data_IF_989896670747
#
_entry.id   IF_989896670747
#
_cell.length_a   1.000
_cell.length_b   1.000
_cell.length_c   1.000
_cell.angle_alpha   90.00
_cell.angle_beta   90.00
_cell.angle_gamma   90.00
#
_symmetry.space_group_name_H-M   'P 1'
#
loop_
_entity.id
_entity.type
_entity.pdbx_description
1 polymer ?
#
# COMPACT_ATOMS: atom_id res chain seq x y z
N UNK A 1 -0.67 10.61 10.28
CA UNK A 1 -2.33 9.37 10.02
C UNK A 1 -3.16 10.38 10.68
N UNK A 2 -3.61 11.22 9.90
CA UNK A 2 -4.29 12.46 9.64
C UNK A 2 -5.17 13.24 9.28
N UNK A 3 -5.44 12.10 8.15
CA UNK A 3 -6.44 12.60 7.15
C UNK A 3 -7.19 10.99 6.57
N UNK A 4 -6.25 9.91 7.03
CA UNK A 4 -7.44 8.53 7.07
C UNK A 4 -6.36 7.85 8.35
N UNK A 5 -7.92 7.06 8.31
CA UNK A 5 -7.65 5.67 9.51
C UNK A 5 -7.19 4.70 8.85
N UNK A 6 -5.45 4.27 9.21
CA UNK A 6 -4.61 3.28 8.73
C UNK A 6 -4.71 2.23 9.22
N UNK A 7 -4.62 1.16 8.64
CA UNK A 7 -4.48 -0.69 9.01
C UNK A 7 -2.55 -0.73 8.04
N UNK A 8 -2.16 -1.87 8.47
CA UNK A 8 -1.36 -2.60 8.15
C UNK A 8 -2.07 -4.34 7.88
N UNK A 9 -1.79 -4.53 6.69
CA UNK A 9 -2.29 -5.84 6.55
C UNK A 9 -1.23 -6.88 5.75
N UNK A 10 -0.83 -7.83 6.23
CA UNK A 10 0.65 -8.23 5.69
C UNK A 10 0.25 -9.93 5.38
N UNK A 11 0.58 -10.93 4.38
CA UNK A 11 0.46 -11.29 4.35
C UNK A 11 1.50 -12.68 4.84
N UNK A 12 2.39 -12.23 5.75
CA UNK A 12 3.64 -12.83 6.90
C UNK A 12 3.76 -13.21 8.28
N UNK A 13 4.64 -13.94 8.16
CA UNK A 13 4.18 -14.46 10.02
C UNK A 13 4.52 -13.48 10.41
N UNK A 14 3.78 -13.17 11.82
CA UNK A 14 3.67 -11.87 13.04
C UNK A 14 5.54 -11.28 12.95
N UNK A 15 6.39 -12.74 13.50
CA UNK A 15 7.87 -12.52 13.72
C UNK A 15 8.42 -11.57 12.55
N UNK A 16 7.81 -11.69 11.27
CA UNK A 16 8.52 -10.87 10.20
C UNK A 16 7.36 -9.78 10.22
N UNK A 17 6.59 -8.93 10.03
CA UNK A 17 6.21 -7.76 10.69
C UNK A 17 6.33 -6.94 11.20
N UNK A 18 6.51 -7.57 11.92
CA UNK A 18 6.88 -7.42 13.39
C UNK A 18 7.81 -6.24 13.64
N UNK A 19 9.02 -5.90 13.22
CA UNK A 19 10.26 -5.46 13.33
C UNK A 19 9.98 -4.38 12.33
N UNK A 20 9.22 -4.60 11.24
CA UNK A 20 8.99 -3.91 9.94
C UNK A 20 8.09 -2.91 10.11
N UNK A 21 7.18 -2.84 11.18
CA UNK A 21 6.16 -2.10 11.40
C UNK A 21 7.20 -1.00 13.25
N UNK A 22 7.47 -1.77 13.60
CA UNK A 22 8.75 -0.86 14.81
C UNK A 22 9.36 0.20 13.86
N UNK A 23 10.10 -0.44 12.48
CA UNK A 23 10.84 0.16 11.58
C UNK A 23 10.36 1.33 11.49
N UNK A 24 9.20 1.09 10.82
CA UNK A 24 8.60 2.67 9.97
C UNK A 24 7.69 3.55 11.08
N UNK A 25 7.21 3.10 12.21
CA UNK A 25 6.73 3.84 13.33
C UNK A 25 7.42 3.22 14.40
N UNK A 26 8.16 3.87 14.89
CA UNK A 26 9.00 3.69 15.96
C UNK A 26 8.59 4.43 17.28
N UNK A 27 7.56 5.19 17.14
CA UNK A 27 6.92 5.72 18.62
C UNK A 27 5.57 4.78 18.55
N UNK A 28 5.85 4.82 19.72
CA UNK A 28 4.50 3.58 20.39
C UNK A 28 3.10 3.77 19.70
N UNK A 29 2.65 5.41 20.16
CA UNK A 29 1.57 6.19 20.08
C UNK A 29 1.38 6.42 18.41
N UNK A 30 2.46 6.88 17.56
CA UNK A 30 1.96 6.36 15.83
C UNK A 30 1.53 4.92 15.56
N UNK A 31 1.83 3.62 16.30
CA UNK A 31 1.42 2.35 16.20
C UNK A 31 0.23 2.39 17.03
N UNK A 32 -0.19 3.04 17.88
CA UNK A 32 -1.47 2.96 18.49
C UNK A 32 -2.50 3.84 17.54
N UNK A 33 -2.07 4.55 17.01
CA UNK A 33 -2.91 5.06 16.05
C UNK A 33 -4.09 4.35 14.82
N UNK A 34 -2.66 2.94 14.56
CA UNK A 34 -3.25 2.30 13.41
C UNK A 34 -4.97 1.78 13.97
N UNK A 35 -5.52 1.45 13.32
CA UNK A 35 -6.75 1.00 13.51
C UNK A 35 -6.61 -1.24 13.98
N UNK A 36 -5.72 -1.52 13.30
CA UNK A 36 -4.57 -2.85 13.31
C UNK A 36 -3.84 -2.85 12.53
N UNK A 37 -2.99 -3.75 13.04
CA UNK A 37 -1.86 -4.26 12.48
C UNK A 37 -1.73 -5.97 12.24
N UNK A 38 -2.66 -6.35 10.89
CA UNK A 38 -2.58 -8.24 10.96
C UNK A 38 -1.71 -8.61 9.77
N UNK A 39 -1.06 -9.71 10.65
CA UNK A 39 -0.40 -10.60 9.59
C UNK A 39 -1.21 -12.06 9.11
N UNK A 40 -0.81 -12.59 8.52
CA UNK A 40 -1.11 -13.48 7.63
C UNK A 40 -2.38 -14.24 8.23
N UNK A 41 -2.60 -14.50 9.77
CA UNK A 41 -3.30 -15.55 10.83
C UNK A 41 -4.74 -14.97 10.46
N UNK A 42 -4.85 -13.45 9.37
CA UNK A 42 -5.92 -13.06 9.68
C UNK A 42 -6.33 -12.59 7.86
N UNK A 43 -6.00 -13.70 7.56
CA UNK A 43 -5.98 -13.90 5.55
C UNK A 43 -6.93 -14.79 5.73
N UNK A 44 -7.43 -14.79 4.53
CA UNK A 44 -8.57 -16.23 3.90
C UNK A 44 -7.48 -17.20 3.35
N UNK A 45 -6.84 -18.16 3.73
CA UNK A 45 -5.64 -18.77 2.99
C UNK A 45 -6.13 -20.53 2.29
N UNK A 46 -5.79 -20.13 0.71
CA UNK A 46 -6.28 -20.98 -0.08
C UNK A 46 -4.95 -21.80 -0.40
N UNK A 47 -5.22 -23.09 -0.39
CA UNK A 47 -3.51 -24.28 -0.86
C UNK A 47 -3.66 -24.29 -2.80
N UNK A 48 -2.81 -23.95 -2.94
CA UNK A 48 -1.98 -23.78 -4.43
C UNK A 48 -2.11 -25.70 -4.34
N UNK A 49 -2.84 -26.83 -5.32
CA UNK A 49 -2.46 -27.84 -5.29
C UNK A 49 -1.65 -28.42 -6.62
N UNK A 50 -1.45 -27.35 -6.99
CA UNK A 50 -0.43 -28.05 -8.34
C UNK A 50 1.05 -27.13 -8.14
N UNK A 51 0.91 -26.23 -6.80
CA UNK A 51 2.51 -25.66 -6.65
C UNK A 51 3.59 -26.46 -6.27
N UNK A 52 4.46 -26.46 -7.09
CA UNK A 52 5.66 -27.32 -7.20
C UNK A 52 6.76 -27.06 -6.06
N UNK A 53 6.48 -25.53 -5.41
CA UNK A 53 7.09 -25.38 -4.69
C UNK A 53 6.28 -24.99 -3.42
N UNK A 54 6.62 -25.80 -1.99
CA UNK A 54 5.36 -25.87 -0.82
C UNK A 54 5.82 -24.45 -0.14
N UNK A 55 6.75 -23.38 -0.46
CA UNK A 55 6.41 -22.15 0.29
C UNK A 55 5.51 -21.09 -0.59
N UNK A 56 5.43 -21.46 -1.80
CA UNK A 56 4.57 -20.53 -2.68
C UNK A 56 3.33 -21.26 -3.19
N UNK A 57 3.11 -22.53 -2.32
CA UNK A 57 1.59 -23.28 -2.26
C UNK A 57 0.75 -22.78 -1.04
N UNK A 58 0.35 -21.21 -1.28
CA UNK A 58 -0.35 -20.47 -0.56
C UNK A 58 -0.66 -19.54 -0.60
N UNK A 59 -2.30 -19.04 -0.88
CA UNK A 59 -2.42 -17.74 -1.35
C UNK A 59 -3.37 -17.39 -0.44
N UNK A 60 -2.46 -16.14 0.22
CA UNK A 60 -3.01 -15.29 1.68
C UNK A 60 -4.13 -14.22 1.46
N UNK A 61 -5.55 -14.43 1.14
CA UNK A 61 -6.60 -13.36 0.21
C UNK A 61 -6.39 -12.55 1.66
N UNK A 62 -7.03 -10.90 1.29
CA UNK A 62 -7.27 -10.09 1.98
C UNK A 62 -9.21 -10.01 1.70
N UNK A 63 -9.53 -10.18 2.57
CA UNK A 63 -10.74 -10.25 2.58
C UNK A 63 -11.69 -9.18 3.65
N UNK A 64 -11.97 -7.91 2.95
CA UNK A 64 -12.70 -6.67 3.68
C UNK A 64 -13.93 -6.92 4.78
N UNK A 65 -14.71 -7.78 4.20
CA UNK A 65 -15.63 -8.70 4.93
C UNK A 65 -15.30 -8.86 6.31
N UNK A 66 -13.69 -8.98 6.86
CA UNK A 66 -13.41 -9.59 8.19
C UNK A 66 -12.92 -8.11 8.88
N UNK A 67 -12.71 -7.27 8.06
CA UNK A 67 -12.43 -6.05 8.65
C UNK A 67 -13.99 -4.97 8.78
N UNK A 68 -14.86 -5.01 7.95
CA UNK A 68 -16.28 -5.22 8.10
C UNK A 68 -17.35 -5.35 9.51
N UNK A 69 -16.98 -6.63 9.58
CA UNK A 69 -17.46 -7.28 10.27
C UNK A 69 -16.96 -7.26 11.79
N UNK A 70 -15.97 -6.95 11.91
CA UNK A 70 -15.16 -6.93 13.24
C UNK A 70 -15.71 -5.65 13.96
N UNK A 71 -16.09 -6.02 14.87
CA UNK A 71 -16.92 -4.91 16.10
C UNK A 71 -16.33 -3.93 16.35
N UNK A 72 -14.56 -4.68 16.82
CA UNK A 72 -14.15 -3.66 17.45
C UNK A 72 -13.55 -2.18 16.45
N UNK A 73 -13.02 -2.95 15.33
CA UNK A 73 -12.87 -1.97 14.12
C UNK A 73 -13.66 -1.38 13.51
N UNK A 74 -14.95 -1.78 13.67
CA UNK A 74 -16.06 -0.63 13.67
C UNK A 74 -15.65 0.43 14.56
N UNK A 75 -16.08 0.03 16.20
CA UNK A 75 -16.45 0.86 17.31
C UNK A 75 -15.30 2.23 16.94
N UNK A 76 -14.05 1.68 17.06
CA UNK A 76 -13.10 2.26 16.78
C UNK A 76 -13.03 3.35 15.89
N UNK A 77 -13.51 2.88 14.65
CA UNK A 77 -13.65 3.98 13.36
C UNK A 77 -14.63 4.48 13.58
N UNK A 78 -15.85 4.14 14.16
CA UNK A 78 -17.23 5.04 14.02
C UNK A 78 -17.12 6.06 14.85
N UNK A 79 -15.94 6.16 16.23
CA UNK A 79 -15.79 7.27 16.96
C UNK A 79 -15.46 8.74 16.97
N UNK A 80 -15.16 9.15 15.12
CA UNK A 80 -14.42 10.25 14.71
C UNK A 80 -15.28 10.44 13.27
N UNK A 81 -16.66 9.46 13.12
CA UNK A 81 -17.75 9.64 12.46
C UNK A 81 -18.70 9.81 12.56
N UNK A 82 -19.50 10.38 11.14
CA UNK A 82 -20.90 10.43 11.49
C UNK A 82 -21.70 9.07 11.68
N UNK A 83 -22.86 9.21 12.53
CA UNK A 83 -23.20 7.57 13.09
C UNK A 83 -23.51 7.03 12.09
N UNK A 84 -24.43 7.53 11.08
CA UNK A 84 -24.65 6.60 9.50
C UNK A 84 -23.33 6.36 8.69
N UNK A 85 -22.37 6.75 8.68
CA UNK A 85 -21.40 5.71 8.12
C UNK A 85 -20.93 4.49 8.09
N UNK A 86 -21.12 4.13 6.67
CA UNK A 86 -20.67 2.39 7.00
C UNK A 86 -19.34 2.51 6.32
N UNK A 87 -18.47 1.87 7.32
CA UNK A 87 -17.29 1.33 7.21
C UNK A 87 -16.96 1.05 5.66
N UNK A 88 -17.59 0.16 4.85
CA UNK A 88 -18.14 -0.18 3.61
C UNK A 88 -17.86 0.63 3.01
N UNK A 89 -18.69 1.96 2.93
CA UNK A 89 -18.33 2.65 1.54
C UNK A 89 -17.24 3.48 1.81
N UNK A 90 -16.48 3.60 2.95
CA UNK A 90 -15.33 4.29 3.65
C UNK A 90 -13.62 3.81 3.25
N UNK A 91 -13.71 2.12 2.66
CA UNK A 91 -12.39 1.71 3.03
C UNK A 91 -12.28 1.62 1.74
N UNK A 92 -10.42 1.75 1.53
CA UNK A 92 -9.69 1.63 0.49
C UNK A 92 -8.98 0.33 0.76
N UNK A 93 -8.75 -0.54 -0.36
CA UNK A 93 -7.68 -1.94 0.12
C UNK A 93 -6.29 -1.37 -1.53
N UNK A 94 -5.08 -1.25 -0.38
CA UNK A 94 -3.98 -1.05 -1.17
C UNK A 94 -3.30 -2.56 -1.19
N UNK A 95 -2.72 -2.94 -2.46
CA UNK A 95 -2.58 -4.18 -2.45
C UNK A 95 -1.42 -4.45 -4.00
N UNK A 96 -0.07 -4.48 -3.92
CA UNK A 96 0.53 -4.86 -5.01
C UNK A 96 0.12 -5.96 -5.92
N UNK A 97 -0.32 -7.04 -5.24
CA UNK A 97 -1.12 -7.66 -5.94
C UNK A 97 -2.26 -8.22 -6.03
N UNK A 98 -2.83 -7.95 -6.79
CA UNK A 98 -4.76 -7.94 -7.39
C UNK A 98 -5.16 -9.48 -7.35
N UNK A 99 -4.50 -10.72 -6.98
CA UNK A 99 -4.57 -11.80 -6.63
C UNK A 99 -5.32 -12.21 -5.46
N UNK A 100 -4.55 -11.44 -4.93
CA UNK A 100 -4.97 -11.68 -2.84
C UNK A 100 -6.15 -10.71 -2.57
N UNK A 101 -6.83 -10.00 -3.48
CA UNK A 101 -8.04 -8.87 -3.23
C UNK A 101 -9.05 -9.37 -3.66
N UNK A 102 -9.16 -10.43 -4.87
CA UNK A 102 -10.19 -10.79 -5.49
C UNK A 102 -11.10 -11.19 -5.31
N UNK A 103 -11.14 -11.15 -3.77
CA UNK A 103 -13.09 -11.34 -2.99
C UNK A 103 -12.98 -10.35 -2.78
N UNK A 104 -12.92 -9.17 -2.69
CA UNK A 104 -13.72 -8.19 -2.89
C UNK A 104 -14.67 -7.35 -3.64
N UNK A 105 -15.30 -6.65 -3.44
CA UNK A 105 -16.28 -6.19 -3.98
C UNK A 105 -15.09 -5.11 -5.23
N UNK A 106 -16.24 -5.11 -6.38
CA UNK A 106 -14.82 -4.30 -7.08
C UNK A 106 -14.98 -2.68 -6.69
N UNK A 107 -14.21 -2.38 -7.09
CA UNK A 107 -13.52 -0.90 -6.75
C UNK A 107 -13.35 -0.40 -5.59
N UNK A 108 -13.02 -1.76 -4.36
CA UNK A 108 -12.54 -1.20 -3.51
C UNK A 108 -11.21 -1.35 -2.96
N UNK A 109 -10.33 -1.45 -4.11
CA UNK A 109 -9.07 -1.39 -3.71
C UNK A 109 -8.02 -1.26 -5.30
N UNK A 110 -7.06 -0.58 -4.96
CA UNK A 110 -6.01 -0.09 -5.98
C UNK A 110 -5.06 -0.64 -5.76
N UNK A 111 -4.23 -1.25 -7.30
CA UNK A 111 -2.87 -1.38 -7.26
C UNK A 111 -1.79 -0.97 -8.05
N UNK A 112 -0.47 -0.53 -6.78
CA UNK A 112 0.43 -0.10 -7.44
C UNK A 112 1.18 -1.36 -7.72
N UNK A 113 2.28 -0.62 -8.34
CA UNK A 113 3.50 -1.66 -8.70
C UNK A 113 4.24 -2.23 -7.71
N UNK A 114 4.43 -3.75 -7.39
CA UNK A 114 5.77 -4.05 -6.36
C UNK A 114 6.98 -3.54 -6.44
N UNK A 115 7.26 -2.66 -5.16
CA UNK A 115 8.47 -1.40 -5.41
C UNK A 115 9.09 -2.78 -5.28
N UNK A 116 10.89 -2.46 -6.34
CA UNK A 116 11.63 -3.00 -5.91
C UNK A 116 12.68 -2.18 -5.80
N UNK A 117 14.09 -2.81 -5.02
CA UNK A 117 15.39 -1.75 -5.14
C UNK A 117 15.95 -1.77 -6.54
N UNK A 118 16.14 -0.79 -7.31
CA UNK A 118 16.34 -0.68 -8.82
C UNK A 118 17.64 -0.49 -9.04
N UNK A 119 18.75 -1.28 -8.42
CA UNK A 119 20.38 -1.25 -9.40
C UNK A 119 20.10 -2.70 -9.77
N UNK A 120 20.21 -1.77 -10.91
CA UNK A 120 20.34 -2.65 -12.24
C UNK A 120 21.72 -2.55 -12.93
N UNK A 121 22.24 -3.88 -13.62
CA UNK A 121 23.63 -4.03 -14.45
C UNK A 121 23.02 -4.19 -15.62
N UNK A 122 23.38 -3.20 -16.47
CA UNK A 122 23.06 -3.23 -18.24
C UNK A 122 24.16 -4.26 -18.23
N UNK A 123 24.15 -5.02 -19.86
CA UNK A 123 24.96 -6.01 -20.45
C UNK A 123 26.43 -5.71 -20.81
N UNK A 124 26.51 -3.78 -20.23
CA UNK A 124 27.44 -3.33 -20.39
C UNK A 124 28.22 -3.26 -19.05
N UNK A 125 28.02 -3.93 -17.81
CA UNK A 125 28.02 -3.90 -16.34
C UNK A 125 27.90 -2.69 -15.89
N UNK A 126 27.38 -1.52 -16.40
CA UNK A 126 27.05 -0.01 -15.82
C UNK A 126 25.48 0.13 -15.14
N UNK A 127 25.87 0.35 -14.10
CA UNK A 127 24.64 0.20 -12.67
C UNK A 127 24.08 1.59 -13.37
N UNK A 128 22.61 0.62 -13.50
CA UNK A 128 21.20 1.95 -13.77
C UNK A 128 20.51 2.11 -12.53
N UNK A 129 20.09 3.46 -11.94
CA UNK A 129 19.08 3.80 -10.87
C UNK A 129 17.78 3.90 -11.25
N UNK A 130 16.89 3.27 -11.26
CA UNK A 130 15.44 4.21 -11.21
C UNK A 130 14.75 4.71 -9.69
N UNK A 131 14.37 5.62 -10.32
CA UNK A 131 13.58 6.19 -9.09
C UNK A 131 12.03 5.73 -9.19
N UNK A 132 11.83 5.67 -7.89
CA UNK A 132 10.27 5.30 -7.28
C UNK A 132 10.44 6.47 -6.49
N UNK A 133 9.16 7.39 -6.95
CA UNK A 133 8.81 8.42 -6.50
C UNK A 133 7.31 8.28 -6.39
N UNK A 134 6.64 6.87 -6.39
CA UNK A 134 5.43 6.72 -6.26
C UNK A 134 4.63 7.16 -4.69
N UNK A 135 5.24 7.06 -3.92
CA UNK A 135 5.30 7.55 -2.24
C UNK A 135 5.76 8.75 -1.68
N UNK A 136 6.42 9.33 -2.46
CA UNK A 136 6.99 10.27 -1.94
C UNK A 136 6.18 11.77 -2.32
N UNK A 137 6.59 12.68 -1.43
CA UNK A 137 5.62 14.01 -1.68
C UNK A 137 5.50 14.64 -2.95
N UNK A 138 3.85 14.82 -3.43
CA UNK A 138 3.62 14.90 -4.18
C UNK A 138 3.77 13.73 -5.79
N UNK A 139 4.07 12.47 -4.84
CA UNK A 139 4.21 11.04 -5.88
C UNK A 139 2.79 10.75 -6.31
N UNK A 140 2.62 10.28 -7.35
CA UNK A 140 1.27 9.90 -7.86
C UNK A 140 -0.20 9.08 -7.39
N UNK A 141 0.43 8.52 -5.91
CA UNK A 141 -0.06 7.72 -4.86
C UNK A 141 -0.35 8.87 -4.19
N UNK A 142 0.03 9.86 -3.75
CA UNK A 142 -0.09 11.16 -2.80
C UNK A 142 -1.31 11.96 -3.41
N UNK A 143 -1.34 12.21 -4.96
CA UNK A 143 -2.01 12.74 -5.38
C UNK A 143 -3.12 12.36 -5.96
N UNK A 144 -3.57 11.36 -5.85
CA UNK A 144 -4.43 10.06 -5.99
C UNK A 144 -5.49 10.19 -4.77
N UNK A 145 -4.74 9.84 -3.67
CA UNK A 145 -5.26 9.70 -2.44
C UNK A 145 -5.63 11.37 -1.84
N UNK A 146 -5.22 12.41 -2.38
CA UNK A 146 -5.83 13.68 -2.00
C UNK A 146 -6.69 14.01 -2.77
N UNK A 147 -6.87 13.55 -3.98
CA UNK A 147 -8.43 13.95 -4.57
C UNK A 147 -9.56 12.84 -3.90
N UNK A 148 -8.97 11.63 -3.46
CA UNK A 148 -10.07 10.71 -3.05
C UNK A 148 -10.39 11.15 -1.34
N UNK A 149 -9.34 12.75 -0.80
CA UNK A 149 -9.82 12.96 0.67
C UNK A 149 -11.18 14.04 0.32
N UNK A 150 -11.40 14.46 -1.16
CA UNK A 150 -11.80 15.51 -1.59
C UNK A 150 -13.74 15.46 -1.97
N UNK A 151 -12.91 13.70 -2.62
CA UNK A 151 -14.39 13.38 -3.12
C UNK A 151 -15.77 13.20 -1.88
N UNK A 152 -16.89 13.63 -2.15
CA UNK A 152 -18.12 13.52 -1.63
C UNK A 152 -18.73 12.28 -1.60
N UNK A 153 -18.45 11.35 -2.38
CA UNK A 153 -19.13 9.61 -2.57
C UNK A 153 -18.32 9.24 -1.78
N UNK A 154 -18.93 7.81 -2.11
CA UNK A 154 -18.19 6.50 -1.49
C UNK A 154 -16.50 6.72 -2.35
N UNK A 155 -15.91 5.78 -1.15
CA UNK A 155 -14.63 5.36 -2.09
C UNK A 155 -15.02 4.12 -3.33
N UNK A 156 -15.64 3.05 -3.54
CA UNK A 156 -15.95 2.32 -4.70
C UNK A 156 -16.52 3.21 -5.93
N UNK A 157 -17.24 4.57 -5.50
CA UNK A 157 -17.65 5.53 -6.68
C UNK A 157 -16.41 6.58 -7.06
N UNK A 158 -15.35 6.83 -6.48
CA UNK A 158 -14.16 7.71 -6.20
C UNK A 158 -13.35 6.60 -7.23
N UNK A 159 -12.96 5.38 -7.11
CA UNK A 159 -12.12 4.47 -7.97
C UNK A 159 -12.43 3.91 -9.20
N UNK A 160 -13.93 3.71 -9.02
CA UNK A 160 -14.68 3.87 -10.02
C UNK A 160 -14.26 4.92 -11.58
N UNK A 161 -14.47 6.20 -10.81
CA UNK A 161 -14.30 7.25 -11.58
C UNK A 161 -12.86 7.47 -11.90
N UNK A 162 -11.69 7.09 -11.11
CA UNK A 162 -10.63 7.47 -11.42
C UNK A 162 -9.56 6.45 -10.96
N UNK A 163 -9.92 5.48 -12.05
CA UNK A 163 -8.75 4.24 -11.85
C UNK A 163 -7.63 4.75 -11.37
N UNK A 164 -6.39 4.28 -10.60
CA UNK A 164 -5.69 4.04 -9.69
C UNK A 164 -4.60 3.70 -11.02
N UNK A 165 -3.51 4.35 -11.93
CA UNK A 165 -2.51 4.22 -12.81
C UNK A 165 -1.02 4.41 -11.93
N UNK A 166 -0.65 3.24 -11.83
CA UNK A 166 0.90 3.74 -11.27
C UNK A 166 1.77 3.56 -12.96
N UNK A 167 2.58 4.98 -13.02
CA UNK A 167 3.20 4.75 -14.47
C UNK A 167 4.85 3.86 -14.26
N UNK A 168 4.99 3.62 -15.29
CA UNK A 168 6.48 3.13 -15.40
C UNK A 168 7.41 4.30 -14.99
N UNK A 169 8.61 3.47 -14.28
CA UNK A 169 9.69 3.67 -13.88
C UNK A 169 10.77 4.98 -14.65
N UNK A 170 11.05 5.56 -14.08
CA UNK A 170 12.19 6.96 -15.24
C UNK A 170 13.75 6.11 -15.01
N UNK A 171 14.53 6.32 -15.94
CA UNK A 171 16.12 5.55 -15.75
C UNK A 171 16.56 7.55 -15.47
N UNK A 172 17.30 7.22 -14.19
CA UNK A 172 17.52 8.60 -13.81
C UNK A 172 19.18 8.68 -14.80
N UNK A 173 19.04 9.15 -15.82
CA UNK A 173 20.56 9.73 -16.22
C UNK A 173 21.56 10.39 -14.68
N UNK A 174 22.34 10.12 -14.92
CA UNK A 174 23.85 10.36 -14.00
C UNK A 174 23.86 12.05 -14.29
N UNK A 175 23.86 12.88 -13.65
CA UNK A 175 24.10 14.58 -13.93
C UNK A 175 25.32 14.04 -14.06
N UNK A 176 26.53 14.69 -15.14
CA UNK A 176 27.46 14.73 -15.12
C UNK A 176 28.01 16.23 -14.22
N UNK A 177 28.65 15.67 -13.24
CA UNK A 177 29.14 16.51 -12.13
C UNK A 177 30.00 17.85 -12.04
N UNK A 178 29.55 18.55 -13.55
CA UNK A 178 30.07 19.58 -14.41
C UNK A 178 29.52 21.08 -13.87
N UNK A 179 29.85 21.19 -12.32
CA UNK A 179 29.07 22.51 -11.85
C UNK A 179 29.88 22.60 -10.85
N UNK A 180 31.06 22.27 -10.24
CA UNK A 180 31.80 22.64 -9.38
C UNK A 180 33.76 22.92 -9.53
N UNK A 181 33.72 24.04 -11.24
CA UNK A 181 35.00 24.24 -11.62
C UNK A 181 34.67 25.72 -12.20
N UNK A 182 34.62 26.88 -11.81
CA UNK A 182 34.98 28.16 -12.27
C UNK A 182 33.48 28.91 -11.80
N UNK A 183 33.13 29.18 -10.73
CA UNK A 183 32.74 30.43 -10.56
C UNK A 183 33.02 31.05 -9.29
N UNK A 184 34.80 31.28 -8.66
CA UNK A 184 34.66 32.83 -7.85
C UNK A 184 36.10 33.28 -8.24
N UNK A 185 36.57 34.34 -8.47
CA UNK A 185 37.69 34.57 -8.88
C UNK A 185 38.64 34.25 -7.47
#
# INVERSE_FOLDING_TARGET
MDRFHVAIWSSVLYHNIAPIVEILLPDERDRSRLLFWWNQEHCFIEEDPVAKDPTNSKVFFKRLSSVWDDVEINERWLMDQPKDSELRNNTLLIDDNKAKVRDNPIYTSIHPRSWKLFELYDDNNNLRIYKDDVLENNGQLMIWLEGLLEWKGTVPEYVEKHPYVDTPLEEIKKKERDSWGSSWD
#
